data_IF_522574714577
#
_entry.id   IF_522574714577
#
_cell.length_a   1.000
_cell.length_b   1.000
_cell.length_c   1.000
_cell.angle_alpha   90.00
_cell.angle_beta   90.00
_cell.angle_gamma   90.00
#
_symmetry.space_group_name_H-M   'P 1'
#
loop_
_entity.id
_entity.type
_entity.pdbx_description
1 polymer ?
#
# COMPACT_ATOMS: atom_id res chain seq x y z
N UNK A 1 23.34 40.24 -35.77
CA UNK A 1 22.28 40.75 -35.23
C UNK A 1 21.18 38.92 -34.05
N UNK A 2 22.01 37.85 -34.44
CA UNK A 2 21.92 36.40 -33.94
C UNK A 2 22.20 36.43 -32.88
N UNK A 3 23.79 36.81 -32.39
CA UNK A 3 24.04 36.35 -30.88
C UNK A 3 23.44 37.10 -29.68
N UNK A 4 22.96 38.32 -29.89
CA UNK A 4 21.83 38.46 -29.26
C UNK A 4 20.82 38.33 -29.02
N UNK A 5 20.46 37.52 -29.93
CA UNK A 5 18.84 37.43 -29.84
C UNK A 5 18.33 35.61 -29.17
N UNK A 6 20.15 34.89 -29.28
CA UNK A 6 19.98 33.42 -28.60
C UNK A 6 20.43 33.96 -27.30
N UNK A 7 21.40 34.68 -26.99
CA UNK A 7 21.51 35.39 -25.31
C UNK A 7 19.82 35.24 -24.78
N UNK A 8 19.09 35.93 -25.35
CA UNK A 8 17.78 36.57 -24.77
C UNK A 8 16.73 35.19 -24.37
N UNK A 9 17.12 34.54 -25.42
CA UNK A 9 16.38 33.07 -25.12
C UNK A 9 16.73 31.91 -24.46
N UNK A 10 18.21 32.37 -24.08
CA UNK A 10 18.85 30.60 -23.32
C UNK A 10 18.27 31.75 -21.93
N UNK A 11 18.33 33.05 -21.73
CA UNK A 11 17.75 33.62 -20.34
C UNK A 11 16.43 33.24 -19.78
N UNK A 12 15.52 32.93 -20.53
CA UNK A 12 14.13 32.88 -20.09
C UNK A 12 14.19 30.95 -19.52
N UNK A 13 14.95 30.62 -20.24
CA UNK A 13 15.11 29.02 -19.78
C UNK A 13 14.99 28.74 -18.19
N UNK A 14 15.87 29.72 -17.71
CA UNK A 14 16.56 29.55 -16.48
C UNK A 14 15.40 30.12 -15.14
N UNK A 15 14.27 30.61 -15.64
CA UNK A 15 13.21 31.42 -14.43
C UNK A 15 12.41 30.50 -14.05
N UNK A 16 11.72 29.15 -14.83
CA UNK A 16 10.64 28.14 -14.59
C UNK A 16 11.15 27.44 -13.09
N UNK A 17 11.94 26.87 -12.12
CA UNK A 17 12.26 26.53 -11.30
C UNK A 17 12.51 27.00 -10.17
N UNK A 18 11.10 27.81 -9.80
CA UNK A 18 10.96 28.38 -8.55
C UNK A 18 9.35 28.44 -8.04
N UNK A 19 8.88 27.28 -8.40
CA UNK A 19 7.48 27.00 -8.02
C UNK A 19 7.63 26.51 -6.35
N UNK A 20 7.37 27.24 -5.44
CA UNK A 20 7.39 26.97 -3.84
C UNK A 20 6.26 25.95 -3.93
N UNK A 21 6.14 25.00 -3.89
CA UNK A 21 5.11 23.65 -3.55
C UNK A 21 4.37 24.28 -2.30
N UNK A 22 3.25 25.13 -2.17
CA UNK A 22 2.94 25.41 -1.00
C UNK A 22 2.45 23.54 -0.30
N UNK A 23 3.28 23.12 0.58
CA UNK A 23 2.78 22.06 1.01
C UNK A 23 1.64 22.25 1.93
N UNK A 24 0.63 22.27 1.57
CA UNK A 24 -0.53 22.65 2.58
C UNK A 24 -0.02 21.26 3.66
N UNK A 25 -0.64 22.17 5.15
CA UNK A 25 -0.14 21.23 6.06
C UNK A 25 -1.10 19.77 5.93
N UNK A 26 0.17 18.68 5.78
CA UNK A 26 -0.79 17.66 5.50
C UNK A 26 -1.56 17.20 7.36
N UNK A 27 -2.99 17.47 7.01
CA UNK A 27 -3.30 16.75 8.06
C UNK A 27 -3.49 15.94 8.43
N UNK A 28 -2.48 15.79 9.75
CA UNK A 28 -2.57 14.43 10.32
C UNK A 28 -3.71 13.47 10.47
N UNK A 29 -4.91 13.01 9.70
CA UNK A 29 -5.75 12.28 9.79
C UNK A 29 -4.83 10.86 10.19
N UNK A 30 -5.19 10.73 11.13
CA UNK A 30 -4.68 9.22 11.82
C UNK A 30 -5.69 8.27 11.41
N UNK A 31 -5.23 7.59 10.05
CA UNK A 31 -6.17 6.32 9.52
C UNK A 31 -6.73 5.10 11.18
N UNK A 32 -7.65 4.51 10.58
CA UNK A 32 -7.92 3.54 11.66
C UNK A 32 -7.16 2.86 12.49
N UNK A 33 -7.26 3.50 13.86
CA UNK A 33 -6.47 2.71 15.21
C UNK A 33 -6.65 1.81 15.76
N UNK A 34 -6.74 0.25 15.72
CA UNK A 34 -7.16 -0.90 16.17
C UNK A 34 -6.06 -0.93 17.36
N UNK A 35 -6.56 -1.39 18.64
CA UNK A 35 -5.91 -2.08 20.13
C UNK A 35 -5.25 -3.37 19.60
N UNK A 36 -6.38 -4.35 19.03
CA UNK A 36 -6.20 -5.74 19.25
C UNK A 36 -5.14 -6.28 17.77
N UNK A 37 -6.14 -5.91 16.46
CA UNK A 37 -5.63 -6.21 15.34
C UNK A 37 -6.26 -5.80 14.06
N UNK A 38 -5.91 -5.86 13.23
CA UNK A 38 -6.40 -5.26 11.81
C UNK A 38 -6.06 -6.39 10.34
N UNK A 39 -6.74 -6.01 9.62
CA UNK A 39 -6.92 -6.52 8.24
C UNK A 39 -7.01 -5.49 7.31
N UNK A 40 -6.29 -5.38 6.67
CA UNK A 40 -7.02 -4.40 5.36
C UNK A 40 -6.34 -4.91 3.88
N UNK A 41 -6.93 -4.73 3.27
CA UNK A 41 -7.36 -5.82 2.18
C UNK A 41 -7.63 -4.52 0.78
N UNK A 42 -7.58 -5.29 -0.27
CA UNK A 42 -8.16 -4.08 -1.49
C UNK A 42 -9.84 -4.23 -1.47
N UNK A 43 -10.42 -5.16 -0.57
CA UNK A 43 -12.28 -5.66 -0.71
C UNK A 43 -12.55 -5.56 0.92
N UNK A 44 -13.50 -4.90 1.21
CA UNK A 44 -13.95 -4.68 2.24
C UNK A 44 -14.31 -5.96 3.12
N UNK A 45 -14.84 -6.42 2.36
CA UNK A 45 -15.73 -8.10 2.33
C UNK A 45 -14.93 -8.97 2.47
N UNK A 46 -13.59 -8.96 2.18
CA UNK A 46 -12.53 -9.68 2.25
C UNK A 46 -11.95 -9.25 3.54
N UNK A 47 -12.06 -8.12 4.31
CA UNK A 47 -10.51 -7.69 5.09
C UNK A 47 -11.99 -8.16 6.33
N UNK A 48 -13.10 -7.98 5.99
CA UNK A 48 -14.34 -8.97 7.01
C UNK A 48 -14.09 -10.28 7.83
N UNK A 49 -14.11 -11.26 6.69
CA UNK A 49 -13.82 -12.03 6.46
C UNK A 49 -12.81 -12.97 7.22
N UNK A 50 -11.17 -11.96 7.20
CA UNK A 50 -9.80 -12.29 8.06
C UNK A 50 -10.17 -11.78 9.35
N UNK A 51 -10.79 -10.63 9.68
CA UNK A 51 -11.37 -10.32 10.82
C UNK A 51 -12.58 -11.26 11.85
N UNK A 52 -13.52 -11.75 10.83
CA UNK A 52 -14.32 -12.80 11.85
C UNK A 52 -13.13 -13.89 12.01
N UNK A 53 -12.44 -14.53 11.38
CA UNK A 53 -11.43 -15.60 11.69
C UNK A 53 -10.87 -15.09 13.08
N UNK A 54 -10.48 -13.85 12.94
CA UNK A 54 -9.30 -13.53 14.56
C UNK A 54 -10.05 -13.46 15.86
N UNK A 55 -11.38 -13.16 15.35
CA UNK A 55 -12.70 -13.38 16.02
C UNK A 55 -13.14 -14.58 16.82
N UNK A 56 -12.54 -15.67 16.10
CA UNK A 56 -13.08 -17.04 16.32
C UNK A 56 -11.88 -17.87 16.64
N UNK A 57 -10.61 -16.75 17.09
CA UNK A 57 -9.56 -17.14 17.81
C UNK A 57 -8.52 -17.97 16.59
N UNK A 58 -8.63 -17.41 15.41
CA UNK A 58 -7.37 -17.64 14.36
C UNK A 58 -6.55 -17.18 14.63
N UNK A 59 -5.22 -16.93 14.17
CA UNK A 59 -3.88 -16.19 14.03
C UNK A 59 -3.92 -15.32 12.83
N UNK A 60 -2.87 -14.58 12.36
CA UNK A 60 -2.75 -13.46 11.58
C UNK A 60 -2.62 -14.68 10.29
N UNK A 61 -1.91 -15.54 10.37
CA UNK A 61 -1.71 -16.36 9.00
C UNK A 61 -3.36 -16.84 8.56
N UNK A 62 -4.16 -17.78 9.42
CA UNK A 62 -5.41 -18.16 9.03
C UNK A 62 -6.09 -16.75 8.66
N UNK A 63 -6.16 -15.98 9.28
CA UNK A 63 -6.87 -14.47 8.79
C UNK A 63 -6.27 -14.14 7.17
N UNK A 64 -4.72 -13.99 7.10
CA UNK A 64 -4.56 -14.28 5.51
C UNK A 64 -4.85 -14.86 4.78
N UNK A 65 -4.58 -16.66 5.24
CA UNK A 65 -5.55 -16.92 4.07
C UNK A 65 -6.82 -16.97 3.88
N UNK A 66 -7.62 -16.68 4.73
CA UNK A 66 -8.98 -16.63 4.46
C UNK A 66 -9.73 -15.34 3.75
N UNK A 67 -8.59 -14.26 3.93
CA UNK A 67 -8.40 -13.09 3.23
C UNK A 67 -8.70 -12.75 2.02
N UNK A 68 -7.59 -13.75 1.68
CA UNK A 68 -6.94 -13.98 -0.25
C UNK A 68 -8.07 -15.51 -0.51
N UNK A 69 -8.71 -16.14 -0.19
CA UNK A 69 -9.57 -16.99 -0.44
C UNK A 69 -11.03 -15.77 -1.07
N UNK A 70 -11.12 -15.18 0.20
CA UNK A 70 -12.50 -13.87 -0.04
C UNK A 70 -12.15 -13.04 -1.54
N UNK A 71 -10.73 -12.50 -1.31
CA UNK A 71 -10.21 -11.87 -2.68
C UNK A 71 -10.46 -12.59 -4.07
N UNK A 72 -10.47 -13.58 -4.30
CA UNK A 72 -11.08 -14.80 -5.31
C UNK A 72 -12.33 -14.66 -5.97
N UNK A 73 -13.15 -13.96 -4.95
CA UNK A 73 -14.88 -13.83 -5.41
C UNK A 73 -15.20 -12.14 -5.46
N UNK A 74 -14.35 -11.48 -4.22
CA UNK A 74 -14.84 -10.46 -4.16
C UNK A 74 -13.84 -9.27 -5.38
N UNK A 75 -12.64 -9.64 -5.49
CA UNK A 75 -11.60 -9.27 -6.38
C UNK A 75 -11.05 -9.75 -7.28
N UNK A 76 -11.73 -10.66 -8.53
CA UNK A 76 -11.11 -11.95 -9.34
C UNK A 76 -10.00 -11.18 -10.32
N UNK A 77 -10.08 -9.79 -10.57
CA UNK A 77 -9.06 -9.52 -11.19
C UNK A 77 -7.50 -9.56 -10.91
N UNK A 78 -7.48 -9.65 -9.63
CA UNK A 78 -6.27 -9.85 -9.28
C UNK A 78 -5.85 -10.66 -7.88
N UNK A 79 -6.84 -11.32 -7.32
CA UNK A 79 -7.41 -12.34 -6.06
C UNK A 79 -7.13 -13.52 -6.66
N UNK A 80 -6.78 -14.46 -7.25
CA UNK A 80 -6.78 -15.99 -7.46
C UNK A 80 -5.42 -17.38 -6.91
N UNK A 81 -6.21 -18.49 -6.86
CA UNK A 81 -5.21 -19.65 -6.39
C UNK A 81 -4.49 -19.92 -7.84
N UNK A 82 -3.12 -19.96 -7.07
CA UNK A 82 -1.96 -20.08 -8.38
C UNK A 82 -1.01 -19.22 -9.01
N UNK A 83 -1.62 -17.67 -8.05
CA UNK A 83 -0.32 -17.00 -8.46
C UNK A 83 0.38 -17.11 -7.69
N UNK A 84 1.56 -16.03 -7.80
CA UNK A 84 2.55 -16.53 -6.84
C UNK A 84 2.83 -14.82 -5.75
N UNK A 85 3.30 -14.69 -5.06
CA UNK A 85 3.48 -13.50 -4.15
C UNK A 85 4.32 -13.60 -3.20
N UNK A 86 4.89 -12.62 -2.13
CA UNK A 86 5.93 -12.04 -1.48
C UNK A 86 4.75 -12.24 0.20
N UNK A 87 5.50 -12.85 1.38
CA UNK A 87 5.03 -12.58 2.55
C UNK A 87 6.51 -12.19 3.19
N UNK A 88 6.20 -11.10 4.13
CA UNK A 88 7.05 -10.67 5.21
C UNK A 88 6.04 -10.81 6.68
N UNK A 89 6.97 -11.41 7.28
CA UNK A 89 5.81 -11.82 8.87
C UNK A 89 7.36 -11.62 10.19
N UNK A 90 6.39 -11.56 10.91
CA UNK A 90 6.58 -11.77 12.66
C UNK A 90 5.65 -12.25 13.32
N UNK A 91 6.58 -13.26 13.93
CA UNK A 91 5.56 -14.15 14.94
C UNK A 91 5.53 -13.54 16.47
N UNK A 92 4.98 -13.92 17.82
CA UNK A 92 4.60 -13.23 18.69
C UNK A 92 6.03 -13.35 19.43
N UNK A 93 6.83 -14.58 19.04
CA UNK A 93 8.40 -14.96 19.66
C UNK A 93 9.61 -13.89 19.03
N UNK A 94 9.13 -12.50 18.23
CA UNK A 94 9.91 -11.36 17.49
C UNK A 94 10.50 -12.33 16.44
N UNK A 95 10.87 -13.65 16.07
CA UNK A 95 11.08 -14.21 14.35
C UNK A 95 10.13 -13.22 13.55
N UNK A 96 10.82 -12.88 12.83
CA UNK A 96 11.03 -12.54 11.60
C UNK A 96 11.22 -13.45 10.15
N UNK A 97 10.83 -13.57 9.45
CA UNK A 97 10.96 -13.94 7.83
C UNK A 97 10.10 -13.24 6.64
N UNK A 98 10.67 -13.69 5.40
CA UNK A 98 10.29 -13.77 4.24
C UNK A 98 10.23 -14.51 3.31
N UNK A 99 9.04 -15.11 2.84
CA UNK A 99 8.99 -16.01 1.50
C UNK A 99 8.66 -15.52 0.29
N UNK A 100 9.36 -15.92 -0.47
CA UNK A 100 9.06 -15.55 -2.36
C UNK A 100 8.31 -16.82 -2.89
N UNK A 101 7.32 -16.84 -3.32
CA UNK A 101 6.99 -17.98 -3.41
C UNK A 101 5.82 -17.61 -5.27
N UNK A 102 6.75 -16.76 -5.86
CA UNK A 102 6.32 -16.05 -7.46
C UNK A 102 6.40 -17.90 -8.16
#
# INVERSE_FOLDING_TARGET
MNKILTIFFLSTLCIQCNTKSKTSPVDKTYGLITEKAMVVSAREEASKVGVEIMKQGGNAFDAMIATDLALLVSYPSAGNIGGGGFMVFRKNDGTTGALDYR
#
